data_IF_988743799631
#
_entry.id   IF_988743799631
#
_cell.length_a   1.000
_cell.length_b   1.000
_cell.length_c   1.000
_cell.angle_alpha   90.00
_cell.angle_beta   90.00
_cell.angle_gamma   90.00
#
_symmetry.space_group_name_H-M   'P 1'
#
loop_
_entity.id
_entity.type
_entity.pdbx_description
1 polymer ?
#
# COMPACT_ATOMS: atom_id res chain seq x y z
N UNK A 1 -27.60 -2.85 52.18
CA UNK A 1 -27.63 -3.73 50.75
C UNK A 1 -27.38 -2.95 49.40
N UNK A 2 -27.27 -3.11 48.58
CA UNK A 2 -27.47 -2.19 47.21
C UNK A 2 -26.73 -0.98 47.20
N UNK A 3 -25.14 -1.16 46.89
CA UNK A 3 -24.50 -0.04 45.84
C UNK A 3 -23.62 -0.80 44.86
N UNK A 4 -24.01 -2.42 44.61
CA UNK A 4 -23.01 -3.57 43.71
C UNK A 4 -24.04 -3.73 42.22
N UNK A 5 -25.11 -3.07 42.72
CA UNK A 5 -25.74 -3.11 41.42
C UNK A 5 -25.55 -2.52 39.89
N UNK A 6 -25.02 -0.93 40.73
CA UNK A 6 -25.09 0.49 39.94
C UNK A 6 -23.13 0.13 39.15
N UNK A 7 -22.62 -0.66 39.68
CA UNK A 7 -21.14 -0.61 39.22
C UNK A 7 -21.10 -1.59 38.20
N UNK A 8 -22.24 -2.72 38.04
CA UNK A 8 -22.23 -4.11 36.99
C UNK A 8 -22.82 -3.27 35.80
N UNK A 9 -23.82 -1.96 36.17
CA UNK A 9 -24.76 -1.54 35.24
C UNK A 9 -23.81 -0.61 33.78
N UNK A 10 -22.65 0.12 34.43
CA UNK A 10 -22.08 0.58 33.50
C UNK A 10 -20.36 0.20 32.81
N UNK A 11 -20.21 -0.80 33.22
CA UNK A 11 -19.27 -2.20 32.55
C UNK A 11 -19.50 -2.47 31.62
N UNK A 12 -20.86 -2.70 31.50
CA UNK A 12 -21.66 -3.81 30.07
C UNK A 12 -22.04 -2.83 29.13
N UNK A 13 -22.30 -1.29 29.36
CA UNK A 13 -22.48 -0.31 28.16
C UNK A 13 -21.04 0.11 26.89
N UNK A 14 -20.18 -0.06 27.81
CA UNK A 14 -18.81 0.10 27.40
C UNK A 14 -18.27 -0.90 25.81
N UNK A 15 -18.74 -2.46 26.47
CA UNK A 15 -18.91 -3.80 25.62
C UNK A 15 -19.82 -3.76 24.31
N UNK A 16 -20.37 -2.68 24.08
CA UNK A 16 -21.63 -2.76 23.37
C UNK A 16 -21.22 -1.62 22.39
N UNK A 17 -20.16 -0.78 22.22
CA UNK A 17 -19.75 -0.10 20.66
C UNK A 17 -18.56 -1.17 19.87
N UNK A 18 -18.66 -2.05 20.51
CA UNK A 18 -17.91 -3.07 19.26
C UNK A 18 -18.94 -3.89 18.27
N UNK A 19 -19.43 -3.08 17.30
CA UNK A 19 -20.38 -3.44 16.30
C UNK A 19 -21.02 -2.65 15.40
N UNK A 20 -20.23 -1.47 15.14
CA UNK A 20 -20.68 -1.03 13.42
C UNK A 20 -19.64 0.22 12.99
N UNK A 21 -18.72 -0.14 12.08
CA UNK A 21 -18.24 0.00 11.65
C UNK A 21 -17.68 -0.28 10.07
N UNK A 22 -18.77 -0.60 9.45
CA UNK A 22 -18.22 -1.08 7.65
C UNK A 22 -17.22 -0.02 7.07
N UNK A 23 -16.23 -0.48 7.51
CA UNK A 23 -14.79 0.17 6.76
C UNK A 23 -13.95 -1.34 5.75
N UNK A 24 -14.42 -1.18 4.26
CA UNK A 24 -14.16 -2.52 3.09
C UNK A 24 -12.69 -2.68 3.55
N UNK A 25 -12.57 -3.99 3.92
CA UNK A 25 -10.83 -4.60 3.03
C UNK A 25 -9.39 -4.32 3.98
N UNK A 26 -9.35 -4.23 5.66
CA UNK A 26 -7.86 -4.26 6.23
C UNK A 26 -8.27 -5.77 7.09
N UNK A 27 -8.48 -7.03 6.56
CA UNK A 27 -8.24 -8.19 7.45
C UNK A 27 -6.86 -8.80 7.48
N UNK A 28 -6.15 -7.67 8.07
CA UNK A 28 -4.70 -7.69 8.72
C UNK A 28 -4.84 -7.82 10.40
N UNK A 29 -5.39 -9.07 11.13
CA UNK A 29 -5.32 -9.31 12.53
C UNK A 29 -4.23 -8.88 13.06
N UNK A 30 -3.99 -7.51 13.56
CA UNK A 30 -2.55 -7.32 14.26
C UNK A 30 -3.15 -7.15 15.33
N UNK A 31 -2.51 -7.98 16.30
CA UNK A 31 -2.40 -7.61 17.78
C UNK A 31 -3.45 -6.60 18.75
N UNK A 32 -4.66 -7.73 19.25
CA UNK A 32 -4.92 -6.65 20.06
C UNK A 32 -4.54 -6.09 21.45
N UNK A 33 -5.23 -4.27 21.75
CA UNK A 33 -4.69 -4.00 22.41
C UNK A 33 -5.03 -4.41 23.92
N UNK A 34 -3.97 -5.16 25.09
CA UNK A 34 -4.41 -5.05 25.95
C UNK A 34 -3.04 -4.03 26.92
N UNK A 35 -3.00 -2.82 26.64
CA UNK A 35 -2.18 -1.49 27.72
C UNK A 35 -2.53 -0.85 28.68
N UNK A 36 -4.11 -1.17 28.62
CA UNK A 36 -4.79 -0.49 29.69
C UNK A 36 -4.81 -0.59 31.43
N UNK A 37 -3.87 -1.38 31.45
CA UNK A 37 -4.49 -2.05 32.28
C UNK A 37 -2.74 -1.72 33.75
N UNK A 38 -1.82 -1.23 33.01
CA UNK A 38 -0.54 -0.57 33.87
C UNK A 38 -0.74 0.74 33.90
N UNK A 39 -1.54 1.89 34.46
CA UNK A 39 -1.81 2.57 34.92
C UNK A 39 -3.06 3.10 35.78
N UNK A 40 -3.40 3.68 37.12
CA UNK A 40 -4.73 3.82 37.64
C UNK A 40 -5.24 5.44 36.67
N UNK A 41 -4.07 6.18 36.10
CA UNK A 41 -4.36 7.70 35.59
C UNK A 41 -4.92 7.43 34.45
N UNK A 42 -6.42 7.84 34.10
CA UNK A 42 -6.66 7.52 33.08
C UNK A 42 -6.34 8.84 32.12
N UNK A 43 -5.84 10.14 32.48
CA UNK A 43 -5.06 10.93 31.40
C UNK A 43 -4.00 10.00 31.05
N UNK A 44 -2.78 9.01 31.28
CA UNK A 44 -2.00 8.82 31.39
C UNK A 44 -2.19 7.39 30.18
N UNK A 45 -3.32 6.45 30.63
CA UNK A 45 -3.51 5.30 30.16
C UNK A 45 -4.10 5.89 28.69
N UNK A 46 -4.72 6.92 28.12
CA UNK A 46 -5.28 7.64 27.23
C UNK A 46 -4.19 8.29 26.46
N UNK A 47 -3.17 8.82 27.20
CA UNK A 47 -1.84 9.26 26.27
C UNK A 47 -1.27 8.23 25.85
N UNK A 48 -1.09 7.10 26.60
CA UNK A 48 -0.18 6.12 26.01
C UNK A 48 -1.10 4.96 25.08
N UNK A 49 -2.22 5.10 24.83
CA UNK A 49 -3.00 4.37 24.03
C UNK A 49 -2.97 4.91 22.65
N UNK A 50 -3.35 6.33 22.59
CA UNK A 50 -3.52 7.42 21.33
C UNK A 50 -1.92 7.16 20.83
N UNK A 51 -0.69 7.01 21.89
CA UNK A 51 0.59 6.94 21.18
C UNK A 51 1.04 5.87 20.09
N UNK A 52 0.28 4.78 21.04
CA UNK A 52 0.51 3.55 20.02
C UNK A 52 -0.19 3.26 19.23
N UNK A 53 -1.16 3.64 19.41
CA UNK A 53 -1.87 3.71 17.65
C UNK A 53 -1.81 4.52 16.82
N UNK A 54 -1.46 5.54 17.46
CA UNK A 54 -0.47 6.37 15.84
C UNK A 54 0.68 6.10 15.66
N UNK A 55 1.66 5.29 16.29
CA UNK A 55 2.83 4.26 16.00
C UNK A 55 2.68 3.32 15.23
N UNK A 56 1.51 2.71 15.55
CA UNK A 56 1.15 1.24 14.70
C UNK A 56 0.59 1.80 13.00
N UNK A 57 -0.11 3.19 12.82
CA UNK A 57 -0.46 3.64 12.14
C UNK A 57 0.57 3.88 11.27
N UNK A 58 1.59 4.86 11.44
CA UNK A 58 3.09 5.16 10.87
C UNK A 58 3.49 4.57 10.76
N UNK A 59 3.55 3.34 11.42
CA UNK A 59 4.89 2.13 10.91
C UNK A 59 3.95 1.31 9.62
N UNK A 60 2.51 1.09 9.63
CA UNK A 60 2.06 1.13 8.49
C UNK A 60 2.00 1.60 7.26
N UNK A 61 2.19 2.54 7.66
CA UNK A 61 2.12 3.42 6.16
C UNK A 61 3.56 3.29 5.84
N UNK A 62 4.37 3.57 6.55
CA UNK A 62 5.82 3.61 6.16
C UNK A 62 5.95 2.04 5.33
N UNK A 63 5.69 1.03 5.85
CA UNK A 63 6.01 -0.18 5.42
C UNK A 63 5.25 -0.48 3.77
N UNK A 64 4.22 0.07 3.85
CA UNK A 64 3.08 0.58 2.28
C UNK A 64 3.80 0.91 1.51
N UNK A 65 4.56 2.32 2.09
CA UNK A 65 5.35 3.42 1.16
C UNK A 65 6.39 2.56 0.40
N UNK A 66 7.27 2.14 1.21
CA UNK A 66 8.38 1.17 1.13
C UNK A 66 8.25 0.04 0.13
N UNK A 67 7.14 -0.76 0.02
CA UNK A 67 6.72 -2.01 -0.84
C UNK A 67 6.09 -1.09 -2.37
N UNK A 68 5.42 -0.24 -2.50
CA UNK A 68 5.30 0.59 -3.49
C UNK A 68 6.61 1.31 -4.23
N UNK A 69 7.40 1.57 -3.23
CA UNK A 69 8.77 2.06 -4.29
C UNK A 69 9.33 1.06 -4.79
N UNK A 70 9.46 -0.45 -4.28
CA UNK A 70 10.48 -1.10 -4.59
C UNK A 70 9.93 -1.87 -6.16
N UNK A 71 8.08 -1.69 -6.02
CA UNK A 71 7.20 -2.44 -7.09
C UNK A 71 7.49 -1.02 -8.04
N UNK A 72 7.50 0.43 -8.21
CA UNK A 72 8.23 1.22 -9.19
C UNK A 72 9.33 1.17 -9.63
N UNK A 73 10.17 0.94 -8.66
CA UNK A 73 11.94 1.01 -9.08
C UNK A 73 12.06 -0.38 -10.26
N UNK A 74 11.33 -1.59 -9.42
CA UNK A 74 11.17 -2.45 -10.30
C UNK A 74 10.89 -2.20 -11.96
N UNK A 75 9.72 -1.36 -11.97
CA UNK A 75 9.20 -1.56 -13.00
C UNK A 75 9.79 -0.48 -13.80
N UNK A 76 10.45 0.70 -13.08
CA UNK A 76 11.16 1.62 -13.88
C UNK A 76 12.68 0.72 -14.31
N UNK A 77 13.21 -0.41 -13.53
CA UNK A 77 14.15 -1.14 -14.60
C UNK A 77 14.15 -1.71 -15.43
N UNK A 78 12.85 -2.43 -15.35
CA UNK A 78 12.28 -3.17 -16.82
C UNK A 78 12.39 -2.03 -17.90
N UNK A 79 11.80 -1.10 -17.85
CA UNK A 79 11.63 0.34 -18.46
C UNK A 79 12.82 0.58 -19.21
N UNK A 80 13.70 1.04 -18.24
CA UNK A 80 15.37 1.30 -18.66
C UNK A 80 16.10 0.34 -19.50
N UNK A 81 15.96 -1.29 -19.21
CA UNK A 81 16.78 -2.07 -19.76
C UNK A 81 15.71 -2.71 -21.07
N UNK A 82 14.25 -1.89 -21.90
CA UNK A 82 13.81 -1.96 -22.64
C UNK A 82 13.84 -1.23 -23.59
N UNK A 83 14.64 -1.26 -24.68
CA UNK A 83 14.33 -0.81 -25.74
C UNK A 83 13.11 0.30 -26.44
N UNK A 84 12.85 1.11 -27.20
CA UNK A 84 12.47 1.60 -28.31
C UNK A 84 10.98 0.51 -28.76
N UNK A 85 9.93 0.57 -28.79
CA UNK A 85 9.25 -0.09 -30.00
C UNK A 85 8.85 -1.80 -28.77
N UNK A 86 9.63 -2.45 -28.42
CA UNK A 86 9.63 -3.82 -28.09
C UNK A 86 8.45 -3.47 -26.56
N UNK A 87 8.77 -5.13 -26.05
CA UNK A 87 7.91 -5.46 -25.44
C UNK A 87 8.71 -6.30 -24.62
N UNK A 88 8.38 -5.87 -22.75
CA UNK A 88 9.03 -7.38 -21.94
C UNK A 88 7.85 -7.11 -21.31
N UNK A 89 7.89 -8.56 -20.26
CA UNK A 89 7.38 -9.00 -19.13
C UNK A 89 7.91 -8.56 -17.99
N UNK A 90 7.12 -8.17 -17.11
CA UNK A 90 7.19 -7.61 -15.57
C UNK A 90 6.77 -8.15 -14.65
N UNK A 91 7.18 -8.70 -13.38
CA UNK A 91 6.43 -9.02 -12.21
C UNK A 91 7.77 -8.68 -11.41
N UNK A 92 7.05 -7.94 -9.90
CA UNK A 92 7.02 -7.73 -9.27
C UNK A 92 6.16 -9.19 -7.58
N UNK A 93 7.48 -9.45 -7.01
CA UNK A 93 7.45 -10.69 -5.98
C UNK A 93 7.72 -9.88 -5.01
N UNK A 94 6.92 -9.83 -3.94
CA UNK A 94 6.82 -9.45 -2.39
C UNK A 94 7.47 -10.93 -1.19
N UNK A 95 8.15 -10.69 -0.55
CA UNK A 95 7.77 -12.21 0.65
C UNK A 95 6.86 -12.52 0.85
N UNK A 96 6.25 -11.49 1.39
CA UNK A 96 4.82 -12.07 1.31
C UNK A 96 4.24 -11.96 0.33
N UNK A 97 3.33 -13.18 -0.40
CA UNK A 97 2.56 -12.76 -1.34
C UNK A 97 1.26 -12.27 -1.76
N UNK A 98 1.21 -11.32 -1.03
CA UNK A 98 0.34 -10.16 -1.01
C UNK A 98 0.52 -8.58 -2.02
N UNK A 99 -0.07 -8.48 -2.90
CA UNK A 99 -0.01 -7.43 -3.70
C UNK A 99 1.17 -7.99 -4.93
N UNK A 100 1.73 -9.00 -4.88
CA UNK A 100 2.15 -9.69 -6.57
C UNK A 100 1.72 -9.46 -7.59
N UNK A 101 2.39 -8.78 -8.45
CA UNK A 101 1.66 -8.15 -9.69
C UNK A 101 2.62 -8.70 -10.85
N UNK A 102 2.14 -8.73 -12.43
CA UNK A 102 2.61 -9.29 -13.66
C UNK A 102 1.90 -8.66 -14.56
N UNK A 103 2.39 -8.27 -15.91
CA UNK A 103 2.14 -8.18 -16.78
C UNK A 103 2.95 -7.68 -17.75
N UNK A 104 2.41 -7.13 -19.06
CA UNK A 104 3.38 -6.48 -19.97
C UNK A 104 3.82 -4.94 -20.18
N UNK A 105 4.85 -5.19 -20.69
CA UNK A 105 5.27 -3.59 -20.60
C UNK A 105 5.74 -3.14 -22.29
N UNK A 106 5.42 -2.22 -22.80
CA UNK A 106 6.32 -1.85 -24.07
C UNK A 106 6.27 -0.24 -23.98
N UNK A 107 7.93 0.06 -24.50
CA UNK A 107 8.36 1.45 -24.70
C UNK A 107 8.02 2.21 -25.88
N UNK A 108 7.26 3.32 -25.74
CA UNK A 108 6.63 4.07 -26.79
C UNK A 108 7.17 4.94 -26.94
N UNK A 109 8.26 5.66 -26.48
CA UNK A 109 9.28 7.12 -26.33
C UNK A 109 9.94 6.81 -25.58
N UNK A 110 11.63 7.54 -26.18
CA UNK A 110 12.31 8.22 -25.81
C UNK A 110 12.45 9.54 -25.50
N UNK A 111 12.60 10.47 -24.42
CA UNK A 111 12.94 11.85 -24.26
C UNK A 111 14.67 11.93 -23.85
N UNK A 112 15.42 12.06 -24.82
CA UNK A 112 16.79 12.57 -24.79
C UNK A 112 16.56 13.89 -24.48
N UNK A 113 17.35 14.16 -23.39
CA UNK A 113 17.53 16.03 -23.34
C UNK A 113 18.73 16.26 -22.48
N UNK A 114 19.56 17.50 -22.79
CA UNK A 114 19.99 18.23 -21.59
C UNK A 114 19.99 18.35 -20.14
N UNK A 115 18.67 17.75 -20.09
CA UNK A 115 18.63 18.11 -18.52
C UNK A 115 17.64 16.55 -18.09
N UNK A 116 17.61 15.52 -18.66
CA UNK A 116 16.65 14.25 -18.22
C UNK A 116 17.36 13.21 -19.55
N UNK A 117 17.21 12.04 -19.03
CA UNK A 117 17.18 10.95 -20.01
C UNK A 117 15.75 10.14 -19.34
N UNK A 118 14.77 10.46 -20.33
CA UNK A 118 13.75 9.43 -19.95
C UNK A 118 12.80 8.73 -21.05
N UNK A 119 12.11 7.46 -19.98
CA UNK A 119 11.38 6.85 -21.39
C UNK A 119 10.00 6.65 -20.99
N UNK A 120 9.19 7.00 -22.18
CA UNK A 120 7.84 6.65 -22.28
C UNK A 120 7.41 5.19 -22.38
N UNK A 121 6.41 4.25 -21.36
CA UNK A 121 6.10 3.03 -21.67
C UNK A 121 4.65 2.70 -21.58
N UNK A 122 3.68 2.20 -21.93
CA UNK A 122 2.71 1.63 -21.50
C UNK A 122 2.85 0.33 -20.96
N UNK A 123 2.24 0.40 -19.52
CA UNK A 123 2.53 -1.25 -18.98
C UNK A 123 1.05 -2.02 -18.49
N UNK A 124 0.73 -3.29 -18.50
CA UNK A 124 -0.44 -4.14 -18.26
C UNK A 124 -0.16 -4.29 -16.74
N UNK A 125 -1.34 -4.98 -16.02
CA UNK A 125 -1.19 -5.47 -15.01
C UNK A 125 -2.60 -6.61 -15.27
N UNK A 126 -1.78 -7.82 -14.88
CA UNK A 126 -3.03 -8.60 -14.62
C UNK A 126 -3.01 -8.78 -13.29
N UNK A 127 -4.85 -8.38 -13.14
CA UNK A 127 -5.52 -8.91 -12.07
C UNK A 127 -5.48 -10.36 -11.24
N UNK A 128 -5.09 -11.15 -10.32
CA UNK A 128 -5.98 -12.23 -9.96
C UNK A 128 -6.90 -12.07 -9.06
N UNK A 129 -7.98 -13.15 -9.85
CA UNK A 129 -9.05 -12.82 -10.48
C UNK A 129 -9.66 -14.12 -9.21
N UNK A 130 -10.64 -14.08 -8.16
CA UNK A 130 -11.00 -14.70 -7.16
C UNK A 130 -10.37 -16.63 -7.04
N UNK A 131 -9.87 -17.10 -6.38
CA UNK A 131 -9.52 -18.06 -6.51
C UNK A 131 -8.15 -18.15 -7.04
N UNK A 132 -7.03 -17.00 -7.10
CA UNK A 132 -5.57 -17.28 -7.88
C UNK A 132 -6.07 -17.79 -9.59
N UNK A 133 -6.81 -17.56 -10.28
CA UNK A 133 -6.91 -17.74 -11.68
C UNK A 133 -6.92 -16.56 -12.17
N UNK A 134 -6.03 -16.12 -13.17
CA UNK A 134 -5.56 -14.95 -14.10
C UNK A 134 -7.40 -14.28 -14.17
N UNK A 135 -7.57 -12.85 -13.87
CA UNK A 135 -8.39 -11.91 -14.31
C UNK A 135 -8.56 -11.65 -15.43
N UNK A 136 -9.40 -12.00 -16.74
CA UNK A 136 -9.37 -11.43 -17.71
C UNK A 136 -9.22 -9.85 -18.75
N UNK A 137 -8.99 -8.93 -17.05
CA UNK A 137 -9.47 -8.22 -17.44
C UNK A 137 -7.84 -7.08 -17.18
N UNK A 138 -6.88 -6.79 -18.02
CA UNK A 138 -5.99 -6.00 -18.06
C UNK A 138 -6.23 -4.94 -18.04
N UNK A 139 -5.65 -3.53 -16.98
CA UNK A 139 -5.49 -2.76 -17.07
C UNK A 139 -4.61 -2.00 -18.10
N UNK A 140 -4.52 -1.32 -18.74
CA UNK A 140 -3.23 -0.40 -19.02
C UNK A 140 -2.94 1.06 -18.47
N UNK A 141 -1.96 1.25 -18.44
CA UNK A 141 -1.66 2.53 -17.82
C UNK A 141 0.37 3.32 -18.52
N UNK A 142 -0.22 4.35 -18.51
CA UNK A 142 1.38 5.02 -18.97
C UNK A 142 1.93 5.17 -17.91
N UNK A 143 3.31 5.07 -18.48
CA UNK A 143 4.78 5.33 -16.87
C UNK A 143 5.70 6.17 -17.88
N UNK A 144 5.82 7.39 -17.17
CA UNK A 144 7.13 7.79 -17.36
C UNK A 144 8.62 7.33 -16.08
N UNK A 145 9.70 7.05 -16.88
CA UNK A 145 10.60 6.10 -16.18
C UNK A 145 11.82 7.64 -16.46
N UNK A 146 12.89 7.97 -15.51
CA UNK A 146 13.99 8.82 -15.70
C UNK A 146 14.97 8.18 -15.96
N UNK A 147 16.31 8.29 -16.15
CA UNK A 147 17.62 8.19 -15.57
C UNK A 147 18.21 9.03 -14.74
N UNK A 148 18.32 8.54 -13.22
CA UNK A 148 18.83 9.13 -12.20
C UNK A 148 19.87 8.81 -11.52
N UNK A 149 21.33 9.55 -11.33
CA UNK A 149 22.46 8.89 -11.05
C UNK A 149 22.76 7.42 -11.43
N UNK A 150 22.93 7.11 -12.62
CA UNK A 150 22.50 5.85 -13.33
C UNK A 150 21.99 4.87 -13.33
N UNK A 151 20.44 4.89 -12.53
CA UNK A 151 19.77 3.84 -12.24
C UNK A 151 18.14 4.36 -12.92
N UNK A 152 17.44 3.96 -13.49
CA UNK A 152 16.16 4.18 -14.35
C UNK A 152 14.98 4.04 -12.94
N UNK A 153 14.57 5.43 -12.77
CA UNK A 153 13.30 5.71 -11.62
C UNK A 153 11.91 5.56 -11.96
N UNK A 154 10.95 5.57 -11.33
CA UNK A 154 9.72 6.16 -12.05
C UNK A 154 9.45 7.92 -11.86
N UNK A 155 9.26 8.13 -12.65
CA UNK A 155 9.02 9.62 -12.58
C UNK A 155 7.41 10.17 -12.42
N UNK A 156 6.08 9.57 -12.99
CA UNK A 156 4.73 9.79 -13.11
C UNK A 156 4.17 8.48 -14.09
N UNK A 157 2.82 7.92 -13.79
CA UNK A 157 2.07 7.21 -14.08
C UNK A 157 0.93 7.80 -14.05
N UNK A 158 -0.08 7.68 -15.33
CA UNK A 158 -1.69 8.15 -16.01
C UNK A 158 -2.25 6.90 -16.12
N UNK A 159 -3.43 6.21 -15.70
CA UNK A 159 -4.44 7.41 -15.22
C UNK A 159 -4.10 7.17 -13.33
N UNK A 160 -3.99 8.51 -12.56
CA UNK A 160 -4.02 8.78 -11.41
C UNK A 160 -4.73 7.97 -10.29
N UNK A 161 -4.65 6.48 -10.21
CA UNK A 161 -5.56 5.39 -9.46
C UNK A 161 -5.57 5.29 -8.38
N UNK A 162 -6.60 5.23 -7.67
CA UNK A 162 -6.42 5.39 -5.96
C UNK A 162 -5.33 4.08 -5.75
N UNK A 163 -5.73 2.98 -5.93
CA UNK A 163 -4.94 1.70 -6.40
C UNK A 163 -3.52 1.74 -6.25
N UNK A 164 -2.58 2.62 -6.47
CA UNK A 164 -1.62 3.17 -6.44
C UNK A 164 -1.23 4.32 -5.52
N UNK A 165 -2.18 5.00 -4.85
CA UNK A 165 -2.13 5.83 -4.12
C UNK A 165 -1.62 7.35 -4.46
N UNK A 166 -1.12 7.42 -3.43
CA UNK A 166 0.04 8.86 -3.56
C UNK A 166 1.16 8.39 -4.76
N UNK A 167 1.51 7.80 -5.34
CA UNK A 167 2.38 7.71 -6.52
C UNK A 167 2.56 8.53 -7.73
N UNK A 168 1.70 9.71 -7.85
CA UNK A 168 2.19 10.71 -8.17
C UNK A 168 3.19 11.35 -7.63
#
# INVERSE_FOLDING_TARGET
MRPLCARLVLSAAIASLCACSSVGEISGAVAGITTGAVTANPVVGYGVAVGVSAAADAAGKYVYRYWQREEQDSIAAVIGDTPIGFEQPWEVRHAVAYGNQRGVLQVIRVIDSPLALCKEALFSTVESGTNGQPSKTSQWFFVTACQQHGQWKWANAEPAVARWGNLQ
#
